data_IF_029562778088
#
_entry.id   IF_029562778088
#
_cell.length_a   1.000
_cell.length_b   1.000
_cell.length_c   1.000
_cell.angle_alpha   90.00
_cell.angle_beta   90.00
_cell.angle_gamma   90.00
#
_symmetry.space_group_name_H-M   'P 1'
#
loop_
_entity.id
_entity.type
_entity.pdbx_description
1 polymer ?
#
# COMPACT_ATOMS: atom_id res chain seq x y z
N UNK A 1 4.15 -22.72 -0.42
CA UNK A 1 4.39 -21.49 -0.12
C UNK A 1 5.28 -21.41 -1.19
N UNK A 2 6.78 -21.79 -1.35
CA UNK A 2 7.51 -21.20 -2.44
C UNK A 2 6.78 -20.90 -4.09
N UNK A 3 6.19 -22.16 -4.11
CA UNK A 3 5.64 -22.30 -5.90
C UNK A 3 5.00 -21.46 -5.70
N UNK A 4 3.73 -21.24 -4.80
CA UNK A 4 2.84 -20.25 -5.54
C UNK A 4 2.85 -18.77 -5.13
N UNK A 5 4.27 -18.32 -4.31
CA UNK A 5 4.75 -17.15 -4.64
C UNK A 5 5.85 -16.67 -5.72
N UNK A 6 6.44 -17.47 -6.35
CA UNK A 6 6.90 -17.44 -7.32
C UNK A 6 6.47 -17.55 -8.89
N UNK A 7 4.48 -18.35 -8.84
CA UNK A 7 3.64 -18.16 -9.60
C UNK A 7 3.31 -17.08 -9.76
N UNK A 8 2.92 -16.34 -8.49
CA UNK A 8 2.47 -14.68 -8.61
C UNK A 8 2.94 -13.86 -9.10
N UNK A 9 4.46 -13.91 -8.65
CA UNK A 9 5.61 -13.17 -9.28
C UNK A 9 5.53 -13.15 -10.49
N UNK A 10 6.09 -14.51 -11.16
CA UNK A 10 5.64 -14.55 -12.48
C UNK A 10 4.85 -14.27 -13.35
N UNK A 11 3.27 -14.13 -12.83
CA UNK A 11 2.18 -13.78 -13.11
C UNK A 11 2.09 -12.16 -13.40
N UNK A 12 2.47 -11.73 -12.57
CA UNK A 12 2.98 -9.90 -12.61
C UNK A 12 3.56 -9.40 -13.50
N UNK A 13 4.84 -9.90 -13.39
CA UNK A 13 5.75 -9.78 -14.54
C UNK A 13 5.46 -10.02 -15.53
N UNK A 14 4.78 -10.87 -16.01
CA UNK A 14 4.11 -11.56 -17.48
C UNK A 14 2.95 -10.79 -17.58
N UNK A 15 2.36 -10.30 -16.94
CA UNK A 15 1.17 -9.12 -17.24
C UNK A 15 1.81 -7.69 -17.53
N UNK A 16 0.74 -7.30 -18.38
CA UNK A 16 0.68 -5.82 -18.32
C UNK A 16 0.96 -4.49 -17.19
N UNK A 17 0.45 -5.15 -16.45
CA UNK A 17 -0.25 -4.69 -15.02
C UNK A 17 0.65 -4.33 -14.39
N UNK A 18 1.82 -5.49 -13.67
CA UNK A 18 2.89 -4.92 -12.86
C UNK A 18 3.58 -3.39 -13.21
N UNK A 19 4.22 -3.70 -14.55
CA UNK A 19 5.06 -2.76 -15.18
C UNK A 19 3.89 -1.10 -15.01
N UNK A 20 2.70 -1.47 -15.80
CA UNK A 20 1.67 -0.21 -15.75
C UNK A 20 1.30 0.72 -14.26
N UNK A 21 1.55 -0.39 -13.20
CA UNK A 21 1.85 0.40 -11.47
C UNK A 21 2.89 0.83 -11.33
N UNK A 22 3.77 0.09 -11.62
CA UNK A 22 5.04 0.94 -11.20
C UNK A 22 5.52 2.55 -11.99
N UNK A 23 5.28 2.10 -13.36
CA UNK A 23 5.21 3.54 -14.38
C UNK A 23 4.27 4.28 -13.71
N UNK A 24 3.01 4.44 -13.88
CA UNK A 24 2.39 5.05 -12.93
C UNK A 24 2.41 6.03 -11.75
N UNK A 25 2.99 5.12 -10.91
CA UNK A 25 3.87 5.67 -8.97
C UNK A 25 4.49 6.82 -9.74
N UNK A 26 5.93 6.20 -10.32
CA UNK A 26 6.80 7.13 -10.87
C UNK A 26 6.29 8.11 -12.14
N UNK A 27 5.77 7.98 -12.92
CA UNK A 27 5.23 9.30 -13.66
C UNK A 27 4.54 10.22 -12.74
N UNK A 28 3.46 9.91 -11.53
CA UNK A 28 2.59 10.37 -11.16
C UNK A 28 3.29 11.76 -10.08
N UNK A 29 4.45 10.66 -9.44
CA UNK A 29 5.12 11.54 -8.29
C UNK A 29 6.22 12.34 -9.03
N UNK A 30 6.92 11.84 -10.56
CA UNK A 30 7.60 12.57 -10.65
C UNK A 30 7.12 14.15 -11.12
N UNK A 31 5.98 13.86 -12.02
CA UNK A 31 5.07 14.77 -12.15
C UNK A 31 4.61 16.36 -11.45
N UNK A 32 4.18 15.74 -9.95
CA UNK A 32 3.73 16.51 -9.11
C UNK A 32 4.93 17.11 -8.58
N UNK A 33 6.24 16.64 -8.40
CA UNK A 33 7.27 16.90 -7.30
C UNK A 33 8.00 17.92 -8.05
N UNK A 34 8.35 17.40 -9.84
CA UNK A 34 9.11 18.44 -10.75
C UNK A 34 8.86 19.17 -11.80
N UNK A 35 7.03 19.02 -12.08
CA UNK A 35 6.84 19.60 -13.35
C UNK A 35 5.72 20.65 -12.70
N UNK A 36 4.89 20.10 -12.17
CA UNK A 36 3.38 20.99 -11.76
C UNK A 36 3.50 21.81 -10.70
N UNK A 37 3.14 22.95 -10.15
CA UNK A 37 3.55 23.70 -9.55
C UNK A 37 2.31 23.57 -8.21
N UNK A 38 2.53 23.92 -6.97
CA UNK A 38 1.58 23.40 -5.67
C UNK A 38 2.42 22.49 -4.67
N UNK A 39 2.09 22.64 -4.14
CA UNK A 39 2.64 22.30 -2.25
C UNK A 39 3.02 20.88 -2.15
N UNK A 40 3.01 20.55 -3.18
CA UNK A 40 4.15 19.13 -3.45
C UNK A 40 5.48 19.44 -4.24
N UNK A 41 5.40 20.33 -4.69
CA UNK A 41 6.87 20.63 -6.03
C UNK A 41 7.80 21.20 -4.74
N UNK A 42 8.99 20.19 -5.56
CA UNK A 42 10.18 20.18 -4.55
C UNK A 42 11.09 21.98 -4.87
N UNK A 43 11.20 22.43 -5.77
CA UNK A 43 11.31 23.52 -6.37
C UNK A 43 10.74 24.85 -5.51
N UNK A 44 9.74 24.43 -5.47
CA UNK A 44 8.92 26.36 -4.95
C UNK A 44 8.92 25.79 -3.74
N UNK A 45 9.03 24.56 -2.80
CA UNK A 45 9.25 24.43 -1.57
C UNK A 45 10.58 25.18 -0.92
N UNK A 46 11.67 24.97 -1.85
CA UNK A 46 13.09 25.88 -1.31
C UNK A 46 13.37 25.07 -0.13
N UNK A 47 13.46 24.56 0.34
CA UNK A 47 13.77 23.17 1.05
C UNK A 47 14.06 21.48 0.65
N UNK A 48 15.73 20.91 0.99
CA UNK A 48 16.24 20.00 0.69
C UNK A 48 15.28 18.54 1.21
N UNK A 49 14.16 18.32 1.63
CA UNK A 49 13.03 17.50 1.86
C UNK A 49 12.28 16.76 1.11
N UNK A 50 12.23 15.36 1.57
CA UNK A 50 11.02 14.74 0.29
C UNK A 50 9.81 14.44 1.36
N UNK A 51 9.22 15.31 2.17
CA UNK A 51 8.68 14.90 3.16
C UNK A 51 7.25 14.81 1.72
N UNK A 52 6.87 16.15 0.98
CA UNK A 52 6.01 16.40 -0.25
C UNK A 52 5.92 15.07 -0.75
N UNK A 53 7.01 13.95 -0.96
CA UNK A 53 7.22 12.98 -1.84
C UNK A 53 6.16 11.93 -1.12
N UNK A 54 6.18 11.36 0.14
CA UNK A 54 5.77 10.56 0.83
C UNK A 54 4.34 10.92 1.10
N UNK A 55 4.27 12.55 1.38
CA UNK A 55 2.45 12.63 1.59
C UNK A 55 1.79 12.59 0.15
N UNK A 56 2.87 12.54 -1.01
CA UNK A 56 1.55 12.08 -2.25
C UNK A 56 1.89 10.65 -2.55
N UNK A 57 2.89 10.22 -2.13
CA UNK A 57 2.85 8.94 -2.53
C UNK A 57 1.79 7.97 -1.53
N UNK A 58 1.51 8.23 -0.77
CA UNK A 58 0.46 8.16 0.63
C UNK A 58 -0.69 7.73 -0.02
N UNK A 59 -1.15 9.23 -0.85
CA UNK A 59 -2.42 9.45 -1.58
C UNK A 59 -2.37 8.45 -2.74
N UNK A 60 -1.32 8.41 -3.44
CA UNK A 60 -0.98 7.73 -4.89
C UNK A 60 -1.83 6.15 -4.65
N UNK A 61 -0.96 5.66 -3.13
CA UNK A 61 -0.94 4.30 -2.86
C UNK A 61 -2.68 4.06 -3.04
N UNK A 62 -3.50 4.52 -2.25
CA UNK A 62 -4.75 4.26 -1.98
C UNK A 62 -5.57 4.10 -3.53
N UNK A 63 -4.95 4.36 -4.20
CA UNK A 63 -5.50 4.11 -5.99
C UNK A 63 -4.97 2.56 -6.17
N UNK A 64 -3.53 3.29 -5.95
CA UNK A 64 -2.43 2.02 -6.55
C UNK A 64 -2.42 0.98 -6.11
N UNK A 65 -3.06 0.63 -4.90
CA UNK A 65 -2.77 -0.17 -4.48
C UNK A 65 -4.13 -1.84 -4.57
N UNK A 66 -5.19 -0.59 -4.53
CA UNK A 66 -6.15 -1.72 -4.96
C UNK A 66 -6.21 -1.76 -6.38
N UNK A 67 -5.08 -1.72 -7.50
CA UNK A 67 -5.12 -1.80 -8.41
C UNK A 67 -4.33 -2.94 -9.27
N UNK A 68 -3.40 -3.13 -8.10
CA UNK A 68 -2.35 -4.04 -7.66
C UNK A 68 -3.05 -5.46 -7.38
N UNK A 69 -4.36 -5.16 -6.19
CA UNK A 69 -4.56 -6.13 -4.91
C UNK A 69 -5.57 -6.80 -6.09
N UNK A 70 -6.81 -6.03 -7.05
CA UNK A 70 -8.09 -6.35 -7.41
C UNK A 70 -8.15 -7.97 -8.20
N UNK A 71 -7.30 -8.01 -8.89
CA UNK A 71 -7.15 -9.56 -9.84
C UNK A 71 -6.63 -10.86 -9.07
N UNK A 72 -5.88 -10.45 -7.74
CA UNK A 72 -5.18 -11.48 -7.45
C UNK A 72 -6.19 -12.62 -6.78
N UNK A 73 -7.30 -12.33 -6.48
CA UNK A 73 -8.68 -13.47 -6.00
C UNK A 73 -9.54 -13.56 -6.79
N UNK A 74 -10.19 -12.52 -7.25
CA UNK A 74 -10.73 -12.22 -7.88
C UNK A 74 -10.77 -12.84 -9.38
N UNK A 75 -9.80 -13.00 -9.65
CA UNK A 75 -9.64 -13.33 -11.55
C UNK A 75 -9.51 -15.05 -11.22
N UNK A 76 -9.12 -15.16 -10.17
CA UNK A 76 -8.95 -17.54 -9.91
C UNK A 76 -10.55 -17.42 -9.59
N UNK A 77 -11.36 -16.51 -9.15
CA UNK A 77 -12.22 -16.58 -8.94
C UNK A 77 -13.46 -17.06 -10.31
N UNK A 78 -13.67 -15.84 -10.87
CA UNK A 78 -14.02 -15.28 -11.95
C UNK A 78 -13.68 -16.59 -13.55
N UNK A 79 -12.11 -17.11 -13.53
CA UNK A 79 -12.29 -17.75 -14.12
C UNK A 79 -12.46 -19.50 -13.84
N UNK A 80 -12.71 -19.57 -12.66
CA UNK A 80 -13.22 -21.11 -12.21
C UNK A 80 -12.13 -21.89 -11.64
N UNK A 81 -10.94 -21.16 -11.45
CA UNK A 81 -9.57 -21.89 -10.92
C UNK A 81 -9.11 -21.53 -9.18
N UNK A 82 -10.56 -21.25 -8.93
CA UNK A 82 -10.18 -21.53 -7.39
C UNK A 82 -10.56 -22.59 -6.68
N UNK A 83 -11.81 -23.32 -6.94
CA UNK A 83 -12.34 -24.60 -6.79
C UNK A 83 -11.09 -25.47 -6.68
N UNK A 84 -10.14 -25.45 -8.04
CA UNK A 84 -8.94 -26.42 -8.78
C UNK A 84 -7.87 -26.13 -7.48
N UNK A 85 -7.61 -25.37 -7.24
CA UNK A 85 -6.36 -24.83 -5.70
C UNK A 85 -7.05 -25.55 -4.79
N UNK A 86 -8.54 -25.39 -4.20
CA UNK A 86 -8.67 -26.50 -2.97
C UNK A 86 -8.63 -27.83 -2.86
N UNK A 87 -8.55 -28.33 -3.91
CA UNK A 87 -8.33 -29.62 -3.98
C UNK A 87 -6.76 -30.34 -4.31
N UNK A 88 -5.88 -29.20 -3.97
CA UNK A 88 -4.21 -29.31 -3.58
C UNK A 88 -4.75 -29.42 -1.86
N UNK A 89 -3.56 -30.21 -1.36
CA UNK A 89 -3.32 -30.50 0.24
C UNK A 89 -3.12 -29.70 1.07
N UNK A 90 -3.57 -27.97 0.65
CA UNK A 90 -2.91 -26.64 1.22
C UNK A 90 -3.47 -26.20 1.61
N UNK A 91 -3.19 -25.96 3.04
CA UNK A 91 -4.06 -24.72 3.61
C UNK A 91 -4.44 -24.11 3.56
N UNK A 92 -5.67 -22.71 3.68
CA UNK A 92 -6.18 -21.56 3.19
C UNK A 92 -5.13 -20.66 3.40
N UNK A 93 -4.53 -20.67 5.20
CA UNK A 93 -3.30 -19.48 6.09
C UNK A 93 -2.50 -19.85 4.38
N UNK A 94 -2.14 -20.91 3.92
CA UNK A 94 -0.41 -20.90 3.13
C UNK A 94 -0.76 -20.30 1.67
N UNK A 95 -2.11 -20.16 1.23
CA UNK A 95 -2.25 -19.36 0.10
C UNK A 95 -2.40 -18.01 0.52
N UNK A 96 -3.36 -17.20 1.18
CA UNK A 96 -3.33 -15.81 1.61
C UNK A 96 -1.84 -15.32 1.69
N UNK A 97 -1.68 -15.89 2.84
CA UNK A 97 0.24 -15.43 2.94
C UNK A 97 0.91 -15.60 1.64
N UNK A 98 1.05 -16.59 0.83
CA UNK A 98 2.11 -16.61 -0.22
C UNK A 98 1.63 -15.31 -1.41
N UNK A 99 -0.02 -15.00 -1.63
CA UNK A 99 -1.12 -13.87 -2.30
C UNK A 99 -0.26 -13.13 -1.89
N UNK A 100 -0.38 -12.66 -0.40
CA UNK A 100 0.13 -11.55 0.10
C UNK A 100 1.70 -11.34 0.14
N UNK A 101 2.50 -11.81 0.81
CA UNK A 101 4.05 -11.65 0.27
C UNK A 101 4.15 -11.21 -0.91
N UNK A 102 3.87 -11.87 -1.74
CA UNK A 102 3.88 -11.07 -3.51
C UNK A 102 3.54 -10.03 -4.04
N UNK A 103 2.69 -9.36 -2.92
CA UNK A 103 2.29 -7.93 -3.20
C UNK A 103 3.05 -7.01 -2.65
N UNK A 104 3.32 -8.04 -1.27
CA UNK A 104 4.50 -6.87 -0.46
C UNK A 104 5.86 -6.89 -1.19
N UNK A 105 6.39 -7.76 -1.57
CA UNK A 105 7.71 -8.21 -3.03
C UNK A 105 7.28 -7.09 -3.87
N UNK A 106 6.62 -7.01 -4.61
CA UNK A 106 6.14 -5.37 -5.97
C UNK A 106 6.15 -4.51 -5.21
N UNK A 107 5.12 -3.83 -3.77
CA UNK A 107 5.69 -2.43 -3.32
C UNK A 107 6.62 -2.53 -2.57
N UNK A 108 7.50 -3.05 -2.12
CA UNK A 108 8.96 -3.24 -2.23
C UNK A 108 10.10 -2.61 -3.24
N UNK A 109 9.63 -3.35 -4.86
CA UNK A 109 10.34 -2.84 -5.89
C UNK A 109 9.74 -1.80 -5.81
N UNK A 110 8.55 -1.20 -6.06
CA UNK A 110 8.27 0.22 -6.00
C UNK A 110 8.33 1.06 -5.32
N UNK A 111 8.71 0.83 -4.23
CA UNK A 111 9.03 1.82 -3.17
C UNK A 111 10.91 1.43 -3.41
N UNK A 112 11.65 0.82 -3.85
CA UNK A 112 13.26 0.79 -4.00
C UNK A 112 13.46 2.25 -5.73
N UNK A 113 12.48 1.49 -6.15
CA UNK A 113 12.44 2.17 -7.29
C UNK A 113 12.50 4.03 -7.29
N UNK A 114 11.43 4.25 -6.18
CA UNK A 114 11.38 5.54 -5.50
C UNK A 114 12.45 6.12 -5.36
N UNK A 115 13.37 5.02 -4.44
CA UNK A 115 14.74 5.95 -4.60
C UNK A 115 15.59 6.93 -5.38
N UNK A 116 15.27 6.78 -6.80
CA UNK A 116 15.82 7.56 -7.25
C UNK A 116 15.66 9.19 -6.80
N UNK A 117 14.03 9.50 -6.25
CA UNK A 117 14.01 10.69 -5.60
C UNK A 117 15.12 11.13 -4.34
N UNK A 118 15.57 10.04 -3.79
CA UNK A 118 16.32 10.74 -2.76
C UNK A 118 17.61 10.80 -3.52
N UNK A 119 18.38 10.30 -3.94
CA UNK A 119 19.51 10.44 -5.17
C UNK A 119 19.55 12.00 -5.82
N UNK A 120 18.27 12.32 -6.37
CA UNK A 120 17.87 14.06 -6.65
C UNK A 120 18.08 14.84 -5.53
N UNK A 121 17.57 14.62 -4.37
CA UNK A 121 17.45 15.51 -3.84
C UNK A 121 18.70 15.70 -2.81
N UNK A 122 19.33 14.48 -2.84
CA UNK A 122 20.82 14.77 -1.61
C UNK A 122 21.79 15.31 -2.23
N UNK A 123 21.84 15.29 -4.16
CA UNK A 123 22.46 16.25 -4.99
C UNK A 123 22.00 17.58 -5.30
N UNK A 124 20.96 17.78 -4.93
CA UNK A 124 20.55 19.49 -5.32
C UNK A 124 20.47 20.27 -4.15
N UNK A 125 20.80 19.58 -2.78
CA UNK A 125 20.77 20.35 -1.90
C UNK A 125 21.89 20.97 -1.58
N UNK A 126 21.69 22.12 -0.59
CA UNK A 126 22.96 22.58 -0.24
C UNK A 126 22.95 23.05 1.12
N UNK A 127 23.97 22.68 1.85
CA UNK A 127 25.33 22.30 1.30
C UNK A 127 24.79 20.44 0.64
N UNK A 128 25.26 19.38 0.04
CA UNK A 128 25.22 18.46 -0.68
C UNK A 128 25.10 17.34 0.86
N UNK A 129 23.82 16.68 0.59
CA UNK A 129 23.46 15.93 1.72
C UNK A 129 22.65 16.38 2.94
N UNK A 130 22.47 17.68 2.93
CA UNK A 130 21.43 18.67 3.93
C UNK A 130 20.22 18.29 3.16
N UNK A 131 20.11 17.11 3.79
CA UNK A 131 18.46 16.24 3.93
C UNK A 131 18.40 15.43 5.06
N UNK A 132 17.45 15.55 5.79
CA UNK A 132 16.86 14.45 6.94
C UNK A 132 16.23 13.23 6.62
N UNK A 133 17.80 12.37 7.14
CA UNK A 133 18.00 11.29 6.62
C UNK A 133 16.82 10.17 7.88
N UNK A 134 17.18 10.51 8.84
CA UNK A 134 16.11 10.49 9.98
C UNK A 134 14.15 10.18 9.43
N UNK A 135 13.84 11.58 9.10
CA UNK A 135 12.38 11.66 8.65
C UNK A 135 12.45 11.04 7.27
N UNK A 136 13.18 10.56 6.45
CA UNK A 136 13.53 10.26 5.28
C UNK A 136 13.18 8.56 5.83
N UNK A 137 14.49 8.04 6.42
CA UNK A 137 14.36 6.62 6.59
C UNK A 137 12.79 6.02 7.28
N UNK A 138 12.18 6.91 8.52
CA UNK A 138 11.19 6.52 9.17
C UNK A 138 9.61 6.68 7.94
N UNK A 139 9.92 7.74 7.21
CA UNK A 139 8.54 7.70 5.99
C UNK A 139 8.61 6.91 4.93
N UNK A 140 10.05 6.18 4.95
CA UNK A 140 10.21 4.65 3.85
C UNK A 140 9.27 3.46 4.86
N UNK A 141 9.55 3.79 5.62
CA UNK A 141 9.43 2.46 6.71
C UNK A 141 7.32 2.77 6.81
N UNK A 142 7.04 3.80 6.86
CA UNK A 142 6.16 4.31 7.40
C UNK A 142 5.05 4.00 6.25
N UNK A 143 5.58 4.65 4.79
CA UNK A 143 5.15 4.04 3.49
C UNK A 143 4.73 2.65 3.30
N UNK A 144 6.04 1.88 3.61
CA UNK A 144 6.06 0.33 3.44
C UNK A 144 4.79 -0.17 4.33
N UNK A 145 4.92 0.08 5.36
CA UNK A 145 3.95 -0.13 6.34
C UNK A 145 1.93 -0.29 6.01
N UNK A 146 2.07 1.16 5.61
CA UNK A 146 1.01 1.98 4.82
C UNK A 146 0.35 0.83 3.64
N UNK A 147 1.17 0.64 2.94
CA UNK A 147 1.40 0.15 1.14
C UNK A 147 0.76 -1.47 1.62
N UNK A 148 1.43 -1.82 3.10
CA UNK A 148 1.43 -3.71 3.38
C UNK A 148 0.21 -3.37 4.04
N UNK A 149 -0.73 -2.48 4.89
CA UNK A 149 -1.51 -2.42 5.19
C UNK A 149 -2.96 -2.50 3.91
N UNK A 150 -2.31 -1.46 3.38
CA UNK A 150 -3.31 -1.32 1.88
C UNK A 150 -3.29 -2.73 1.24
N UNK A 151 -2.68 -3.22 1.24
CA UNK A 151 -2.52 -4.84 0.07
C UNK A 151 -3.30 -6.01 0.59
N UNK A 152 -3.27 -5.62 2.47
CA UNK A 152 -4.46 -6.52 3.06
C UNK A 152 -6.05 -6.10 2.94
N UNK A 153 -6.39 -4.84 2.49
CA UNK A 153 -7.50 -4.74 2.36
C UNK A 153 -7.81 -4.78 1.44
N UNK A 154 -6.92 -4.62 0.02
CA UNK A 154 -7.56 -4.82 -0.95
C UNK A 154 -7.46 -6.13 -1.47
N UNK A 155 -6.51 -7.04 -0.93
CA UNK A 155 -6.78 -8.52 -1.10
C UNK A 155 -7.87 -9.27 -0.44
N UNK A 156 -8.49 -8.70 1.00
CA UNK A 156 -9.87 -8.70 1.26
C UNK A 156 -11.12 -8.22 0.73
N UNK A 157 -11.13 -6.90 -0.39
CA UNK A 157 -11.92 -6.63 -1.27
C UNK A 157 -12.07 -7.79 -2.52
N UNK A 158 -10.66 -8.17 -2.89
CA UNK A 158 -10.81 -8.47 -4.41
C UNK A 158 -11.23 -10.66 -3.92
N UNK A 159 -11.55 -10.76 -2.39
CA UNK A 159 -11.92 -12.29 -1.70
C UNK A 159 -13.47 -11.64 -1.25
N UNK A 160 -13.94 -10.24 -1.67
CA UNK A 160 -15.61 -10.66 -1.55
C UNK A 160 -16.05 -10.42 -3.09
N UNK A 161 -15.27 -10.20 -4.13
CA UNK A 161 -16.02 -9.83 -5.27
C UNK A 161 -15.30 -10.69 -6.32
N UNK A 162 -15.69 -11.70 -7.16
CA UNK A 162 -15.63 -12.42 -8.52
C UNK A 162 -15.48 -10.97 -9.67
N UNK A 163 -15.60 -10.13 -9.75
CA UNK A 163 -15.64 -8.84 -10.60
C UNK A 163 -14.62 -7.66 -10.06
N UNK A 164 -13.20 -7.69 -10.88
CA UNK A 164 -12.00 -7.00 -10.73
C UNK A 164 -12.33 -5.44 -10.65
N UNK A 165 -13.46 -5.18 -11.10
CA UNK A 165 -13.59 -3.83 -11.36
C UNK A 165 -14.28 -3.36 -10.07
N UNK A 166 -15.29 -4.19 -9.57
CA UNK A 166 -15.65 -3.97 -8.33
C UNK A 166 -15.02 -3.94 -7.12
N UNK A 167 -14.23 -5.16 -7.10
CA UNK A 167 -12.80 -5.39 -6.16
C UNK A 167 -12.14 -4.10 -5.89
N UNK A 168 -11.82 -3.58 -7.18
CA UNK A 168 -10.84 -2.21 -7.02
C UNK A 168 -11.98 -1.51 -6.69
N UNK A 169 -12.96 -0.95 -6.80
CA UNK A 169 -14.22 0.29 -6.01
C UNK A 169 -13.71 0.22 -4.62
N UNK A 170 -14.13 -1.35 -4.21
CA UNK A 170 -14.72 -1.62 -2.76
C UNK A 170 -12.91 -1.37 -2.33
N UNK A 171 -11.83 -1.62 -2.75
CA UNK A 171 -10.55 -1.54 -2.05
C UNK A 171 -9.79 -0.23 -1.91
N UNK A 172 -10.51 0.29 -2.81
CA UNK A 172 -10.01 2.04 -3.59
C UNK A 172 -10.85 2.61 -2.36
N UNK A 173 -12.23 2.68 -1.85
CA UNK A 173 -13.03 3.22 -1.11
C UNK A 173 -12.50 2.71 0.56
N UNK A 174 -12.38 1.57 0.81
CA UNK A 174 -12.07 0.95 1.79
C UNK A 174 -10.89 1.74 2.46
N UNK A 175 -9.74 1.90 1.60
CA UNK A 175 -8.39 1.95 1.94
C UNK A 175 -8.25 3.76 2.16
N UNK A 176 -9.51 4.49 1.21
CA UNK A 176 -9.51 6.24 1.51
C UNK A 176 -10.52 6.19 2.46
N UNK A 177 -11.37 5.42 2.99
CA UNK A 177 -12.30 5.46 4.23
C UNK A 177 -11.05 5.76 5.40
N UNK A 178 -10.48 4.71 5.53
CA UNK A 178 -9.37 4.39 6.53
C UNK A 178 -8.01 5.31 6.73
N UNK A 179 -7.97 5.79 5.64
CA UNK A 179 -6.99 6.67 4.93
C UNK A 179 -7.35 8.42 5.41
N UNK A 180 -8.13 8.64 5.24
CA UNK A 180 -8.97 9.77 5.41
C UNK A 180 -10.68 10.41 5.76
N UNK A 181 -11.26 9.09 6.13
CA UNK A 181 -12.52 9.59 6.53
C UNK A 181 -12.57 9.26 8.19
N UNK A 182 -11.99 8.04 8.43
CA UNK A 182 -12.37 7.79 10.17
C UNK A 182 -11.89 8.34 11.11
N UNK A 183 -11.17 9.49 11.04
CA UNK A 183 -10.44 10.50 11.84
C UNK A 183 -11.69 11.56 11.95
N UNK A 184 -12.11 12.15 10.39
CA UNK A 184 -13.31 13.11 9.84
C UNK A 184 -14.47 12.89 10.71
N UNK A 185 -14.81 11.44 10.59
CA UNK A 185 -15.50 10.54 11.30
C UNK A 185 -16.08 10.45 12.96
N UNK A 186 -15.31 10.28 13.33
CA UNK A 186 -14.66 10.83 14.67
C UNK A 186 -14.87 12.49 15.39
N UNK A 187 -14.48 12.77 14.62
CA UNK A 187 -14.04 14.11 15.12
C UNK A 187 -15.81 14.89 15.00
N UNK A 188 -16.85 14.24 14.51
CA UNK A 188 -18.41 14.75 14.72
C UNK A 188 -19.06 14.20 15.63
N UNK A 189 -18.46 12.94 16.41
CA UNK A 189 -19.16 12.30 17.59
C UNK A 189 -18.23 12.32 18.91
N UNK A 190 -16.85 12.99 18.70
CA UNK A 190 -16.55 13.63 19.91
C UNK A 190 -15.73 14.42 19.96
N UNK A 191 -16.01 15.62 20.89
CA UNK A 191 -14.98 16.82 21.09
C UNK A 191 -13.47 16.60 21.68
N UNK A 192 -13.32 15.79 21.84
CA UNK A 192 -11.90 15.58 22.12
C UNK A 192 -11.00 14.49 21.23
N UNK A 193 -9.55 14.58 20.74
CA UNK A 193 -8.43 14.07 20.13
C UNK A 193 -7.92 12.65 20.93
N UNK A 194 -9.09 12.02 21.86
CA UNK A 194 -8.39 10.93 22.58
C UNK A 194 -8.19 9.90 21.92
N UNK A 195 -8.83 9.46 20.66
CA UNK A 195 -8.44 8.34 19.96
C UNK A 195 -8.21 8.70 18.11
N UNK A 196 -7.30 9.11 17.86
CA UNK A 196 -6.60 9.02 16.56
C UNK A 196 -6.89 7.54 15.63
N UNK A 197 -7.90 6.96 14.87
CA UNK A 197 -7.93 5.98 14.71
C UNK A 197 -7.07 5.83 13.21
N UNK A 198 -6.98 6.95 12.70
CA UNK A 198 -6.85 6.73 11.20
C UNK A 198 -5.80 6.99 10.64
N UNK A 199 -5.15 6.27 9.54
CA UNK A 199 -3.82 5.82 8.99
C UNK A 199 -3.30 6.97 9.07
N UNK A 200 -3.36 8.02 8.44
CA UNK A 200 -2.95 9.43 8.40
C UNK A 200 -2.32 9.92 9.15
N UNK A 201 -2.83 9.84 10.38
CA UNK A 201 -2.14 10.48 11.99
C UNK A 201 -1.01 9.46 12.16
N UNK A 202 -1.33 8.16 12.00
CA UNK A 202 0.11 7.22 12.30
C UNK A 202 1.07 7.43 11.46
N UNK A 203 0.82 7.52 10.38
CA UNK A 203 1.88 7.86 9.00
C UNK A 203 2.52 9.20 9.33
N UNK A 204 1.74 10.16 9.61
CA UNK A 204 2.07 11.41 9.62
C UNK A 204 3.51 11.39 10.94
N UNK A 205 3.27 11.14 12.14
CA UNK A 205 3.95 10.73 13.09
C UNK A 205 4.73 9.98 12.67
N UNK A 206 5.17 8.78 12.01
CA UNK A 206 6.08 7.89 11.08
C UNK A 206 7.08 8.62 10.48
N UNK A 207 6.33 9.57 9.68
CA UNK A 207 7.25 10.71 8.52
C UNK A 207 7.89 11.42 9.28
N UNK A 208 7.71 11.88 11.01
CA UNK A 208 8.43 12.92 11.68
C UNK A 208 9.71 12.10 11.62
N UNK A 209 10.19 10.94 11.49
CA UNK A 209 11.19 10.34 11.98
C UNK A 209 11.33 9.40 13.25
N UNK A 210 10.27 9.83 14.07
CA UNK A 210 9.39 9.12 15.68
C UNK A 210 8.95 7.96 14.58
N UNK A 211 9.62 6.59 14.58
CA UNK A 211 9.56 5.52 15.24
C UNK A 211 8.90 4.69 16.34
N UNK A 212 7.39 4.79 16.41
CA UNK A 212 6.84 4.14 17.62
C UNK A 212 6.75 2.63 17.61
N UNK A 213 6.52 2.03 18.04
CA UNK A 213 5.74 0.42 18.61
C UNK A 213 4.90 0.59 18.23
N UNK A 214 3.95 1.79 19.05
CA UNK A 214 2.95 1.67 18.70
C UNK A 214 2.06 1.80 17.35
N UNK A 215 2.30 2.67 16.61
CA UNK A 215 2.68 2.49 15.18
C UNK A 215 2.69 1.43 13.97
N UNK A 216 3.85 0.83 14.55
CA UNK A 216 3.97 -0.72 14.23
C UNK A 216 2.66 -1.70 14.18
N UNK A 217 2.58 -1.57 15.49
CA UNK A 217 1.79 -2.82 16.35
C UNK A 217 0.56 -2.65 15.75
N UNK A 218 0.04 -1.19 15.50
CA UNK A 218 -0.94 -0.23 14.96
C UNK A 218 -0.98 -1.19 13.43
N UNK A 219 -0.37 -1.09 12.30
CA UNK A 219 -0.71 -1.63 11.50
C UNK A 219 -0.20 -3.06 10.99
N UNK A 220 0.34 -3.70 11.75
CA UNK A 220 0.28 -4.92 12.18
C UNK A 220 -0.72 -6.04 11.99
N UNK A 221 -1.67 -4.98 13.50
CA UNK A 221 -2.87 -5.48 13.95
C UNK A 221 -4.06 -5.65 12.74
N UNK A 222 -4.25 -3.89 12.23
CA UNK A 222 -4.91 -3.91 10.85
C UNK A 222 -4.76 -5.27 9.43
N UNK A 223 -3.59 -5.47 9.50
CA UNK A 223 -2.96 -6.17 8.42
C UNK A 223 -3.55 -7.44 8.49
N UNK A 224 -3.22 -8.15 9.91
CA UNK A 224 -3.33 -9.04 10.28
C UNK A 224 -4.79 -9.81 10.36
N UNK A 225 -6.05 -8.71 10.65
CA UNK A 225 -7.35 -8.34 10.74
C UNK A 225 -7.71 -8.72 9.35
N UNK A 226 -7.37 -8.00 8.13
CA UNK A 226 -7.74 -8.14 7.08
C UNK A 226 -7.63 -9.37 6.44
N UNK A 227 -6.35 -10.02 6.34
CA UNK A 227 -5.52 -11.25 5.78
C UNK A 227 -6.71 -12.40 6.83
N UNK A 228 -7.13 -12.44 7.79
CA UNK A 228 -8.02 -13.34 8.42
C UNK A 228 -9.19 -13.05 7.94
N UNK A 229 -9.72 -12.08 7.59
CA UNK A 229 -11.17 -11.74 7.29
C UNK A 229 -11.28 -12.16 5.45
N UNK A 230 -10.18 -11.77 4.95
CA UNK A 230 -9.54 -12.98 3.30
C UNK A 230 -9.66 -14.61 3.55
N UNK A 231 -9.09 -14.69 4.51
CA UNK A 231 -9.08 -16.56 5.11
C UNK A 231 -10.32 -16.96 5.11
N UNK A 232 -11.11 -16.45 5.75
CA UNK A 232 -12.64 -15.90 6.38
C UNK A 232 -13.42 -16.52 5.17
N UNK A 233 -13.24 -15.28 4.61
CA UNK A 233 -13.98 -15.34 2.94
C UNK A 233 -13.95 -16.54 2.03
N UNK A 234 -12.11 -16.98 2.14
CA UNK A 234 -11.96 -18.43 1.20
C UNK A 234 -12.31 -20.17 1.95
N UNK A 235 -12.47 -19.52 3.35
CA UNK A 235 -13.11 -20.42 3.60
C UNK A 235 -14.95 -21.10 3.35
N UNK A 236 -15.29 -20.08 3.39
CA UNK A 236 -16.57 -20.16 3.34
C UNK A 236 -16.89 -20.59 1.80
N UNK A 237 -16.25 -20.48 0.89
CA UNK A 237 -16.40 -20.95 -0.83
C UNK A 237 -15.46 -22.55 -0.85
N UNK A 238 -14.66 -22.87 0.36
CA UNK A 238 -14.52 -24.38 -0.09
C UNK A 238 -15.41 -25.37 0.62
N UNK A 239 -16.19 -24.97 1.46
CA UNK A 239 -17.31 -25.65 2.14
C UNK A 239 -18.54 -25.82 0.54
#
# INVERSE_FOLDING_TARGET
MKALFKKEIRYFFTSAIGYVVIGAFMLFCSLFLWVLSGDYNIWESGFASLHPFFLLAAWILVFLVPALTMRIISEEKRSGMLPLLFTYPISIWKIVWAKYLSLIFILLILITFSAVYVYMVWNLGAPKGNMDIASTTGSYIALLLLGATFAAVGMFASAMSQNQIIAFVVATFLNFFLFFGLDELLGFFTEGTLFSFGFKIHFEDMSRGVIDTRNIVYFASITFFFLYLTQLSLQREKK
#
